data_IF_227906061971
#
_entry.id   IF_227906061971
#
_cell.length_a   1.000
_cell.length_b   1.000
_cell.length_c   1.000
_cell.angle_alpha   90.00
_cell.angle_beta   90.00
_cell.angle_gamma   90.00
#
_symmetry.space_group_name_H-M   'P 1'
#
loop_
_entity.id
_entity.type
_entity.pdbx_description
1 polymer ?
#
# COMPACT_ATOMS: atom_id res chain seq x y z
N UNK A 1 2.26 15.63 -1.49
CA UNK A 1 2.86 14.43 -1.75
C UNK A 1 3.29 13.71 -0.90
N UNK A 2 3.35 12.33 -1.13
CA UNK A 2 4.11 11.39 0.39
C UNK A 2 2.97 11.56 1.83
N UNK A 3 1.34 11.86 1.35
CA UNK A 3 0.64 11.40 2.48
C UNK A 3 -0.02 10.42 2.18
N UNK A 4 0.13 9.72 3.72
CA UNK A 4 -0.78 8.01 3.71
C UNK A 4 -2.10 8.17 4.61
N UNK A 5 -3.17 7.44 4.54
CA UNK A 5 -4.07 7.36 4.92
C UNK A 5 -4.28 6.00 5.29
N UNK A 6 -4.96 5.93 6.65
CA UNK A 6 -5.54 4.10 6.95
C UNK A 6 -7.07 4.38 7.23
N UNK A 7 -7.37 3.75 6.15
CA UNK A 7 -9.20 3.75 5.63
C UNK A 7 -9.84 2.35 6.58
N UNK A 8 -10.48 2.58 8.01
CA UNK A 8 -11.10 1.31 7.98
C UNK A 8 -12.43 1.18 7.22
N UNK A 9 -13.27 -0.01 7.75
CA UNK A 9 -14.27 -0.51 6.82
C UNK A 9 -15.36 0.86 7.37
N UNK A 10 -16.17 0.78 6.61
CA UNK A 10 -17.18 2.02 7.25
C UNK A 10 -16.92 3.80 7.11
N UNK A 11 -15.39 3.73 6.63
CA UNK A 11 -15.42 5.06 6.30
C UNK A 11 -15.44 5.33 5.07
N UNK A 12 -16.36 6.65 4.96
CA UNK A 12 -16.92 7.02 3.63
C UNK A 12 -15.28 7.54 2.71
N UNK A 13 -15.08 7.45 1.65
CA UNK A 13 -13.87 8.10 1.32
C UNK A 13 -14.00 7.71 -0.71
N UNK A 14 -13.65 9.08 -1.03
CA UNK A 14 -13.39 8.79 -2.24
C UNK A 14 -11.89 9.44 -3.16
N UNK A 15 -11.37 9.03 -4.18
CA UNK A 15 -10.02 9.52 -4.64
C UNK A 15 -10.55 10.60 -5.93
N UNK A 16 -9.63 12.07 -5.98
CA UNK A 16 -10.12 12.87 -6.89
C UNK A 16 -9.25 12.69 -7.77
N UNK A 17 -10.00 13.47 -8.67
CA UNK A 17 -8.99 13.92 -9.91
C UNK A 17 -7.67 14.16 -9.75
N UNK A 18 -6.45 12.80 -10.98
CA UNK A 18 -5.02 13.55 -11.33
C UNK A 18 -4.05 12.91 -9.74
N UNK A 19 -4.54 12.10 -9.05
CA UNK A 19 -3.79 11.90 -7.75
C UNK A 19 -3.46 9.82 -8.65
N UNK A 20 -1.65 9.95 -8.13
CA UNK A 20 -1.36 8.69 -8.16
C UNK A 20 -1.31 7.72 -6.76
N UNK A 21 -2.26 6.89 -6.47
CA UNK A 21 -2.13 6.30 -5.42
C UNK A 21 -1.39 5.27 -5.15
N UNK A 22 -0.93 4.80 -4.24
CA UNK A 22 -0.98 3.13 -3.95
C UNK A 22 -1.57 2.76 -2.85
N UNK A 23 -2.59 1.72 -3.02
CA UNK A 23 -3.41 1.19 -2.60
C UNK A 23 -3.23 0.11 -2.28
N UNK A 24 -3.09 -0.40 -0.54
CA UNK A 24 -3.39 -1.45 0.46
C UNK A 24 -4.01 -1.94 0.37
N UNK A 25 -4.66 -2.66 0.77
CA UNK A 25 -6.07 -3.21 1.19
C UNK A 25 -6.25 -4.56 1.45
N UNK A 26 -7.06 -5.27 2.78
CA UNK A 26 -7.15 -6.62 2.50
C UNK A 26 -8.34 -6.86 1.90
N UNK A 27 -8.08 -8.55 1.31
CA UNK A 27 -8.71 -9.36 0.02
C UNK A 27 -10.37 -8.96 0.65
N UNK A 28 -11.39 -8.28 -0.17
CA UNK A 28 -12.68 -8.01 0.36
C UNK A 28 -13.21 -7.57 -1.45
N UNK A 29 -14.33 -8.48 -1.62
CA UNK A 29 -15.23 -7.82 -2.87
C UNK A 29 -16.23 -6.71 -2.78
N UNK A 30 -16.42 -6.94 -1.13
CA UNK A 30 -17.60 -5.90 -0.55
C UNK A 30 -17.28 -4.69 -1.30
N UNK A 31 -18.25 -4.13 -1.66
CA UNK A 31 -17.73 -2.65 -1.74
C UNK A 31 -19.53 -2.21 -1.87
N UNK A 32 -19.47 -1.09 -0.84
CA UNK A 32 -20.73 -0.39 -0.77
C UNK A 32 -20.93 1.04 -1.50
N UNK A 33 -20.99 1.05 -2.66
CA UNK A 33 -21.23 2.14 -4.03
C UNK A 33 -21.92 3.86 -3.40
N UNK A 34 -21.96 4.17 -2.71
CA UNK A 34 -22.68 5.80 -2.02
C UNK A 34 -23.44 6.87 -3.59
N UNK A 35 -21.83 6.81 -4.32
CA UNK A 35 -21.83 7.67 -5.42
C UNK A 35 -20.67 7.39 -6.78
N UNK A 36 -21.12 7.48 -7.71
CA UNK A 36 -19.51 7.15 -8.84
C UNK A 36 -19.95 8.17 -9.82
N UNK A 37 -19.77 9.52 -9.45
CA UNK A 37 -19.43 10.72 -10.62
C UNK A 37 -20.48 11.06 -12.25
N UNK A 38 -21.35 10.35 -11.84
CA UNK A 38 -22.11 10.02 -13.10
C UNK A 38 -21.67 9.04 -13.97
N UNK A 39 -20.62 8.30 -13.62
CA UNK A 39 -19.82 7.84 -14.73
C UNK A 39 -21.45 6.51 -15.09
N UNK A 40 -20.97 6.08 -16.73
CA UNK A 40 -21.31 5.17 -17.64
C UNK A 40 -20.24 4.52 -18.04
N UNK A 41 -20.84 3.17 -18.45
CA UNK A 41 -19.95 2.45 -19.58
C UNK A 41 -20.00 3.01 -20.95
N UNK A 42 -19.56 1.86 -21.96
CA UNK A 42 -19.19 2.01 -23.44
C UNK A 42 -21.21 2.27 -23.94
N UNK A 43 -21.95 1.81 -23.35
CA UNK A 43 -23.73 1.15 -23.13
C UNK A 43 -24.40 2.48 -22.86
N UNK A 44 -23.98 3.51 -21.94
CA UNK A 44 -24.39 3.95 -21.40
C UNK A 44 -25.28 4.05 -19.55
N UNK A 45 -24.97 2.40 -19.83
CA UNK A 45 -25.18 1.97 -18.17
C UNK A 45 -24.50 2.59 -16.81
N UNK A 46 -24.88 3.06 -16.42
CA UNK A 46 -24.29 3.21 -14.64
C UNK A 46 -24.22 2.45 -14.19
N UNK A 47 -22.97 2.01 -12.95
CA UNK A 47 -22.85 1.45 -12.31
C UNK A 47 -23.59 1.39 -10.79
N UNK A 48 -24.01 -0.03 -10.82
CA UNK A 48 -25.17 -0.01 -9.52
C UNK A 48 -24.46 0.94 -8.10
N UNK A 49 -25.59 1.63 -7.57
CA UNK A 49 -25.36 2.17 -5.98
C UNK A 49 -25.86 1.40 -5.17
N UNK A 50 -25.06 1.35 -3.58
CA UNK A 50 -26.06 0.86 -2.80
C UNK A 50 -26.02 1.53 -1.52
N UNK A 51 -27.11 2.89 -1.99
CA UNK A 51 -26.91 3.66 -0.52
C UNK A 51 -28.02 3.10 0.62
N UNK A 52 -28.62 2.20 0.20
CA UNK A 52 -29.43 1.59 1.56
C UNK A 52 -28.66 0.73 2.53
N UNK A 53 -27.59 -0.34 2.18
CA UNK A 53 -26.81 -1.27 2.69
C UNK A 53 -25.63 0.06 3.44
N UNK A 54 -25.06 0.92 2.65
CA UNK A 54 -23.87 1.53 2.70
C UNK A 54 -24.52 2.31 3.98
N UNK A 55 -25.97 2.78 4.32
CA UNK A 55 -26.15 3.31 5.17
C UNK A 55 -26.27 2.46 6.55
N UNK A 56 -25.95 0.88 6.29
CA UNK A 56 -25.78 0.41 7.61
C UNK A 56 -24.67 0.03 8.38
N UNK A 57 -23.53 -0.03 6.90
CA UNK A 57 -22.11 0.17 7.13
C UNK A 57 -21.48 0.98 7.67
N UNK A 58 -21.62 2.23 7.02
CA UNK A 58 -21.21 3.75 7.66
C UNK A 58 -20.69 3.98 8.75
N UNK A 59 -19.66 3.89 9.43
CA UNK A 59 -19.27 5.08 10.51
C UNK A 59 -19.65 6.49 11.04
N UNK A 60 -21.09 6.56 11.28
CA UNK A 60 -21.37 8.01 11.82
C UNK A 60 -20.21 8.84 12.76
N UNK A 61 -19.33 8.34 13.08
CA UNK A 61 -18.80 8.85 14.62
C UNK A 61 -18.21 10.44 14.12
N UNK A 62 -18.23 11.39 14.37
CA UNK A 62 -17.81 12.73 14.68
C UNK A 62 -16.12 12.48 14.87
N UNK A 63 -15.57 13.39 14.27
CA UNK A 63 -13.82 12.98 14.40
C UNK A 63 -13.00 12.35 13.86
N UNK A 64 -13.31 12.13 12.91
CA UNK A 64 -12.60 10.95 12.25
C UNK A 64 -11.20 11.19 11.99
N UNK A 65 -10.16 10.91 12.28
CA UNK A 65 -9.03 11.00 11.37
C UNK A 65 -8.28 10.12 11.05
N UNK A 66 -7.90 9.73 9.57
CA UNK A 66 -7.62 9.29 8.72
C UNK A 66 -6.03 9.29 8.39
N UNK A 67 -5.80 10.51 8.23
CA UNK A 67 -4.16 10.71 7.90
C UNK A 67 -3.20 10.08 8.98
N UNK A 68 -2.09 9.47 8.29
CA UNK A 68 -0.88 9.03 9.31
C UNK A 68 0.43 10.01 8.81
N UNK A 69 1.15 10.85 10.21
CA UNK A 69 1.83 11.57 10.13
C UNK A 69 3.04 10.57 10.52
N UNK A 70 3.93 10.48 9.48
CA UNK A 70 5.33 9.80 9.21
C UNK A 70 6.46 10.83 8.67
N UNK A 71 7.91 10.63 9.30
CA UNK A 71 8.87 10.86 8.57
C UNK A 71 9.82 9.83 7.96
N UNK A 72 10.13 9.78 6.72
CA UNK A 72 10.98 8.86 6.15
C UNK A 72 12.13 8.86 7.28
N UNK A 73 12.79 8.05 7.56
CA UNK A 73 14.60 7.69 7.16
C UNK A 73 15.19 6.95 6.47
N UNK A 74 16.26 7.86 6.36
CA UNK A 74 17.09 7.32 5.21
C UNK A 74 17.67 5.50 5.58
N UNK A 75 17.26 4.60 4.74
CA UNK A 75 18.21 3.25 5.22
C UNK A 75 17.45 2.58 6.52
N UNK A 76 15.69 2.98 6.99
CA UNK A 76 15.00 2.47 7.91
C UNK A 76 13.92 2.42 7.14
N UNK A 77 12.93 1.02 8.14
CA UNK A 77 11.53 1.10 8.13
C UNK A 77 11.20 1.57 8.83
N UNK A 78 10.05 2.89 8.74
CA UNK A 78 9.25 3.59 9.06
C UNK A 78 7.69 2.91 9.24
N UNK A 79 7.13 2.55 9.82
CA UNK A 79 6.00 2.26 9.88
C UNK A 79 4.98 3.26 10.14
N UNK A 80 4.16 3.16 8.79
CA UNK A 80 2.50 3.81 8.11
C UNK A 80 1.78 3.22 9.32
N UNK A 81 0.95 1.38 8.97
CA UNK A 81 0.11 0.89 9.37
C UNK A 81 0.63 -0.22 9.89
N UNK A 82 0.00 -0.67 10.75
CA UNK A 82 0.17 -2.24 11.20
C UNK A 82 -1.21 -2.16 11.58
N UNK A 83 -1.83 -3.58 11.27
CA UNK A 83 -3.05 -3.36 11.79
C UNK A 83 -3.14 -5.58 11.40
N UNK A 84 -4.62 -6.07 11.77
CA UNK A 84 -4.39 -7.35 11.85
C UNK A 84 -4.53 -8.33 10.36
N UNK A 85 -4.51 -7.43 9.55
CA UNK A 85 -4.32 -7.93 8.06
C UNK A 85 -2.97 -7.86 7.37
N UNK A 86 -1.88 -6.94 7.76
CA UNK A 86 -1.22 -6.72 6.99
C UNK A 86 -0.45 -5.58 8.16
N UNK A 87 0.86 -5.18 7.87
CA UNK A 87 1.80 -4.67 8.37
C UNK A 87 2.50 -3.57 6.84
N UNK A 88 2.28 -2.25 7.25
CA UNK A 88 3.11 -1.26 5.86
C UNK A 88 4.40 -0.39 6.75
N UNK A 89 5.61 -0.20 5.84
CA UNK A 89 6.62 0.54 6.22
C UNK A 89 6.48 1.36 4.80
N UNK A 90 7.20 2.46 5.38
CA UNK A 90 7.68 3.37 3.92
C UNK A 90 9.81 3.46 4.19
N UNK A 91 10.31 2.78 2.99
CA UNK A 91 11.58 2.74 2.87
C UNK A 91 12.15 3.83 2.47
N UNK A 92 13.32 4.70 2.39
CA UNK A 92 13.62 5.46 1.79
C UNK A 92 15.45 4.79 1.57
N UNK A 93 15.92 3.88 0.29
CA UNK A 93 16.82 3.87 0.15
C UNK A 93 17.91 4.51 -0.38
N UNK A 94 19.05 4.38 0.39
CA UNK A 94 20.23 5.61 -0.70
C UNK A 94 21.44 4.85 -0.18
N UNK A 95 21.80 4.26 -1.71
CA UNK A 95 23.27 3.70 -1.23
C UNK A 95 22.87 2.13 -1.33
N UNK A 96 22.75 1.00 -0.37
CA UNK A 96 22.73 -0.20 0.25
C UNK A 96 22.16 -0.24 1.58
N UNK A 97 21.45 -1.36 1.35
CA UNK A 97 20.70 -1.54 2.86
C UNK A 97 19.85 -3.15 2.31
N UNK A 98 20.89 -4.12 3.98
CA UNK A 98 20.56 -4.84 3.87
C UNK A 98 19.30 -5.39 5.03
N UNK A 99 18.01 -6.19 4.50
CA UNK A 99 17.35 -6.76 5.35
C UNK A 99 17.52 -8.24 5.57
N UNK A 100 17.13 -8.62 6.47
CA UNK A 100 16.72 -9.75 7.23
C UNK A 100 15.02 -10.28 7.17
N UNK A 101 15.04 -11.45 6.98
CA UNK A 101 13.60 -11.69 6.79
C UNK A 101 13.19 -13.22 7.79
N UNK A 102 14.53 -13.63 8.75
CA UNK A 102 14.49 -14.76 9.21
C UNK A 102 13.44 -14.66 10.49
N UNK A 103 12.81 -14.11 11.19
CA UNK A 103 12.09 -13.97 11.67
C UNK A 103 10.24 -13.97 11.31
N UNK A 104 10.39 -13.83 10.16
CA UNK A 104 8.78 -13.17 9.21
C UNK A 104 8.51 -14.67 8.60
N UNK A 105 8.00 -15.09 8.77
CA UNK A 105 7.08 -16.13 8.29
C UNK A 105 5.90 -15.87 6.76
N UNK A 106 6.47 -15.23 6.21
CA UNK A 106 5.22 -14.61 5.31
C UNK A 106 6.63 -14.18 4.15
N UNK A 107 5.69 -13.51 3.45
CA UNK A 107 6.18 -12.97 1.77
C UNK A 107 6.49 -11.48 2.12
N UNK A 108 7.20 -10.78 1.36
CA UNK A 108 7.08 -9.23 1.55
C UNK A 108 7.09 -8.71 0.20
N UNK A 109 6.09 -7.28 -0.30
CA UNK A 109 6.08 -7.22 -1.63
C UNK A 109 6.65 -6.11 -1.07
N UNK A 110 6.96 -5.59 -2.20
CA UNK A 110 7.82 -3.98 -2.15
C UNK A 110 7.09 -2.92 -3.51
N UNK A 111 6.69 -1.99 -3.35
CA UNK A 111 6.11 -1.16 -4.10
C UNK A 111 7.04 -0.28 -4.47
N UNK A 112 7.46 0.26 -5.54
CA UNK A 112 8.83 1.17 -5.86
C UNK A 112 7.83 2.21 -5.92
N UNK A 113 7.83 3.46 -4.98
CA UNK A 113 7.51 5.09 -5.03
C UNK A 113 7.40 5.85 -5.90
N UNK A 114 9.43 5.81 -5.90
CA UNK A 114 9.93 6.97 -7.03
C UNK A 114 11.58 6.44 -6.62
N UNK A 115 12.62 6.69 -7.81
CA UNK A 115 13.49 6.34 -7.93
C UNK A 115 13.78 4.65 -8.70
N UNK A 116 14.82 4.05 -8.92
CA UNK A 116 15.16 2.72 -9.00
C UNK A 116 15.96 2.14 -7.96
N UNK A 117 16.11 0.47 -8.38
CA UNK A 117 16.95 -0.18 -7.35
C UNK A 117 17.08 -1.20 -7.73
N UNK A 118 18.12 -2.14 -7.23
CA UNK A 118 18.25 -3.62 -7.74
C UNK A 118 18.37 -4.59 -6.05
N UNK A 119 17.74 -5.34 -6.04
CA UNK A 119 17.14 -6.50 -5.30
C UNK A 119 18.30 -7.38 -5.39
N UNK A 120 18.67 -7.73 -3.98
CA UNK A 120 20.05 -9.29 -4.52
C UNK A 120 19.73 -9.88 -3.08
N UNK A 121 19.45 -10.92 -3.84
CA UNK A 121 20.20 -12.28 -2.53
C UNK A 121 20.78 -13.06 -2.91
N UNK A 122 20.86 -14.33 -2.36
CA UNK A 122 21.68 -15.77 -2.41
C UNK A 122 22.23 -15.54 -3.70
N UNK A 123 21.14 -16.42 -4.46
CA UNK A 123 20.82 -16.85 -5.64
C UNK A 123 20.40 -15.83 -6.92
N UNK A 124 20.21 -15.00 -6.79
CA UNK A 124 20.49 -14.02 -7.69
C UNK A 124 20.07 -12.21 -7.57
N UNK A 125 19.49 -11.66 -8.39
CA UNK A 125 19.21 -10.34 -8.19
C UNK A 125 18.10 -9.81 -9.71
N UNK A 126 17.31 -8.46 -8.97
CA UNK A 126 15.95 -8.27 -9.83
C UNK A 126 16.16 -6.54 -9.46
N UNK A 127 15.69 -6.16 -10.78
CA UNK A 127 15.85 -4.39 -10.83
C UNK A 127 14.54 -3.70 -10.75
N UNK A 128 14.33 -3.54 -10.00
CA UNK A 128 13.13 -2.30 -9.97
C UNK A 128 13.24 -0.69 -10.02
N UNK A 129 11.93 -0.41 -10.70
CA UNK A 129 11.79 0.91 -10.81
C UNK A 129 10.52 1.58 -10.43
N UNK A 130 10.25 2.92 -10.70
CA UNK A 130 9.11 3.31 -10.04
C UNK A 130 7.95 3.10 -10.57
N UNK A 131 6.75 2.32 -9.90
CA UNK A 131 6.13 1.47 -10.39
C UNK A 131 5.58 0.38 -10.60
N UNK A 132 6.89 -0.25 -9.88
CA UNK A 132 6.65 -1.59 -10.09
C UNK A 132 6.38 -2.04 -8.52
N UNK A 133 5.96 -3.23 -8.76
CA UNK A 133 5.45 -4.20 -7.32
C UNK A 133 6.46 -5.48 -7.41
N UNK A 134 7.16 -5.79 -6.55
CA UNK A 134 7.90 -6.74 -6.32
C UNK A 134 7.46 -7.97 -5.37
N UNK A 135 6.83 -9.71 -5.65
CA UNK A 135 6.96 -10.22 -4.42
C UNK A 135 8.37 -10.83 -4.03
N UNK A 136 8.42 -10.52 -2.56
CA UNK A 136 9.46 -11.62 -1.94
C UNK A 136 9.19 -12.12 -1.58
N UNK A 137 9.23 -13.88 -2.27
CA UNK A 137 8.61 -15.07 -1.10
C UNK A 137 9.62 -14.94 0.09
N UNK A 138 8.47 -16.41 0.89
CA UNK A 138 9.30 -16.57 2.42
C UNK A 138 10.75 -17.19 2.98
N UNK A 139 10.50 -17.66 1.18
CA UNK A 139 12.37 -18.80 1.34
C UNK A 139 13.56 -17.78 1.24
N UNK A 140 13.16 -16.91 1.31
CA UNK A 140 14.34 -15.37 0.76
C UNK A 140 14.71 -14.54 2.31
N UNK A 141 15.54 -15.47 3.00
CA UNK A 141 15.78 -14.65 4.51
C UNK A 141 16.70 -13.59 4.42
N UNK A 142 17.36 -13.48 3.38
CA UNK A 142 17.94 -12.11 3.60
C UNK A 142 18.49 -11.25 1.93
N UNK A 143 18.22 -10.31 2.27
CA UNK A 143 18.24 -9.36 0.70
C UNK A 143 18.88 -8.08 1.14
N UNK A 144 19.58 -7.58 0.00
CA UNK A 144 20.10 -6.22 -0.31
C UNK A 144 19.39 -5.48 -1.02
N UNK A 145 19.13 -4.35 -0.70
CA UNK A 145 18.11 -2.99 -1.84
C UNK A 145 19.69 -2.04 -2.14
N UNK A 146 20.23 -2.08 -3.20
CA UNK A 146 21.26 -1.17 -3.70
C UNK A 146 20.60 -0.34 -4.93
N UNK A 147 20.61 1.01 -4.46
CA UNK A 147 19.76 2.01 -5.11
C UNK A 147 19.73 3.33 -4.28
N UNK A 148 18.90 4.09 -5.36
CA UNK A 148 18.57 5.75 -4.78
C UNK A 148 16.95 5.43 -5.03
N UNK A 149 15.80 4.37 -4.22
CA UNK A 149 14.69 5.15 -4.23
C UNK A 149 13.98 4.86 -2.49
N UNK A 150 12.40 4.94 -3.18
CA UNK A 150 11.13 5.50 -2.20
C UNK A 150 10.82 4.37 -2.20
N UNK A 151 10.51 3.12 -1.23
CA UNK A 151 9.46 2.02 -1.13
C UNK A 151 8.40 2.10 -0.32
N UNK A 152 7.25 1.27 -0.38
CA UNK A 152 6.45 0.51 0.50
C UNK A 152 6.83 -1.09 0.88
N UNK A 153 7.03 -1.34 2.00
CA UNK A 153 7.57 -2.81 2.20
C UNK A 153 6.24 -3.49 3.20
N UNK A 154 5.50 -3.65 2.32
CA UNK A 154 4.07 -4.62 3.10
C UNK A 154 4.68 -6.12 3.44
N UNK A 155 4.12 -6.74 4.35
CA UNK A 155 4.08 -8.30 4.66
C UNK A 155 2.70 -8.49 5.78
N UNK A 156 2.51 -9.65 5.74
CA UNK A 156 2.08 -10.06 7.12
C UNK A 156 2.64 -11.00 8.16
N UNK A 157 2.20 -10.16 9.40
CA UNK A 157 2.95 -11.17 11.02
C UNK A 157 2.16 -12.46 10.75
#
# INVERSE_FOLDING_TARGET
QDDAYFIPAGAIHAIGKGILIAEIQQTSDITYRVFDWNRVDKNGKSRELHTELAVDAINFAPDQHYDITHQPEVNRSVNLVECPYFTTNVVEVKGELTRSYEALDSFVIYMVLDGDLTMKWKDGSEKATKGETVLVPACIDEMTLEGNAKLLEIFID
#
